data_IF_242839050534
#
_entry.id   IF_242839050534
#
_cell.length_a   1.000
_cell.length_b   1.000
_cell.length_c   1.000
_cell.angle_alpha   90.00
_cell.angle_beta   90.00
_cell.angle_gamma   90.00
#
_symmetry.space_group_name_H-M   'P 1'
#
loop_
_entity.id
_entity.type
_entity.pdbx_description
1 polymer ?
#
# COMPACT_ATOMS: atom_id res chain seq x y z
N UNK A 1 27.13 -17.02 17.74
CA UNK A 1 28.11 -16.06 16.88
C UNK A 1 27.41 -15.39 15.76
N UNK A 2 27.26 -13.73 15.67
CA UNK A 2 26.55 -13.74 14.80
C UNK A 2 27.19 -14.05 13.01
N UNK A 3 26.48 -14.14 11.98
CA UNK A 3 26.94 -14.97 10.66
C UNK A 3 27.81 -13.79 9.86
N UNK A 4 28.17 -12.45 11.01
CA UNK A 4 29.37 -11.69 10.36
C UNK A 4 30.89 -12.23 11.36
N UNK A 5 30.86 -12.72 12.37
CA UNK A 5 32.06 -12.99 12.84
C UNK A 5 32.72 -14.03 12.29
N UNK A 6 32.47 -14.67 10.98
CA UNK A 6 33.01 -15.53 9.85
C UNK A 6 33.99 -14.92 9.38
N UNK A 7 35.47 -15.65 9.28
CA UNK A 7 37.02 -14.98 9.23
C UNK A 7 36.68 -14.50 7.52
N UNK A 8 36.50 -14.97 6.53
CA UNK A 8 35.74 -14.09 5.18
C UNK A 8 35.11 -13.28 5.45
N UNK A 9 34.87 -12.10 6.36
CA UNK A 9 34.17 -11.07 6.85
C UNK A 9 35.33 -10.12 7.35
N UNK A 10 36.43 -10.27 7.97
CA UNK A 10 37.28 -10.05 8.74
C UNK A 10 37.57 -8.54 8.25
N UNK A 11 38.19 -8.93 6.98
CA UNK A 11 39.03 -7.46 6.17
C UNK A 11 37.99 -6.58 5.63
N UNK A 12 36.45 -6.96 5.65
CA UNK A 12 35.20 -6.04 4.84
C UNK A 12 35.02 -5.49 6.06
N UNK A 13 35.06 -6.16 7.05
CA UNK A 13 34.46 -5.59 8.58
C UNK A 13 35.56 -4.22 8.80
N UNK A 14 36.57 -4.93 8.62
CA UNK A 14 37.63 -3.97 9.10
C UNK A 14 37.55 -2.51 8.80
N UNK A 15 37.37 -2.94 6.95
CA UNK A 15 37.10 -1.77 6.62
C UNK A 15 35.74 -0.90 7.09
N UNK A 16 35.00 -1.32 6.97
CA UNK A 16 33.30 -0.65 7.12
C UNK A 16 33.45 -0.33 8.44
N UNK A 17 33.92 -0.49 9.11
CA UNK A 17 33.84 -0.29 11.19
C UNK A 17 34.94 0.97 11.10
N UNK A 18 36.33 0.96 10.09
CA UNK A 18 37.28 1.62 10.20
C UNK A 18 36.88 3.16 9.41
N UNK A 19 35.73 2.86 8.37
CA UNK A 19 35.24 4.07 7.77
C UNK A 19 35.24 5.40 8.53
N UNK A 20 35.69 6.77 7.99
CA UNK A 20 35.83 7.80 8.81
C UNK A 20 34.14 8.16 8.36
N UNK A 21 33.35 8.47 9.15
CA UNK A 21 32.25 9.35 8.69
C UNK A 21 32.47 10.46 8.94
N UNK A 22 32.42 11.42 8.06
CA UNK A 22 32.46 12.65 7.94
C UNK A 22 31.31 13.60 8.92
N UNK A 23 31.50 14.13 9.76
CA UNK A 23 30.78 15.07 10.58
C UNK A 23 31.01 16.35 10.32
N UNK A 24 30.05 17.11 9.66
CA UNK A 24 30.31 18.39 9.61
C UNK A 24 29.28 19.41 10.43
N UNK A 25 29.68 20.21 10.90
CA UNK A 25 29.08 21.17 12.18
C UNK A 25 28.48 22.66 11.59
N UNK A 26 27.36 22.90 10.95
CA UNK A 26 26.91 24.18 10.87
C UNK A 26 26.64 25.04 11.90
N UNK A 27 27.18 26.19 12.37
CA UNK A 27 26.86 26.95 13.03
C UNK A 27 26.55 28.07 12.71
N UNK A 28 25.62 28.19 12.46
CA UNK A 28 24.56 29.71 11.55
C UNK A 28 23.63 30.57 12.71
N UNK A 29 23.04 31.74 12.84
CA UNK A 29 22.27 33.23 13.42
C UNK A 29 21.23 32.56 12.63
N UNK A 30 21.57 32.65 11.11
CA UNK A 30 20.56 33.16 10.39
C UNK A 30 19.91 31.74 9.62
N UNK A 31 18.69 31.69 9.85
CA UNK A 31 17.37 30.78 9.41
C UNK A 31 17.36 30.93 8.12
N UNK A 32 17.72 32.03 7.01
CA UNK A 32 18.14 31.39 5.40
C UNK A 32 18.96 30.66 5.25
N UNK A 33 20.01 30.56 5.88
CA UNK A 33 21.63 29.41 5.54
C UNK A 33 21.07 28.62 6.23
N UNK A 34 20.19 28.27 7.46
CA UNK A 34 19.94 26.34 7.73
C UNK A 34 18.51 26.23 6.68
N UNK A 35 18.09 26.96 5.85
CA UNK A 35 16.79 26.72 5.00
C UNK A 35 17.68 26.31 3.46
N UNK A 36 18.71 27.10 2.77
CA UNK A 36 19.43 27.08 2.14
C UNK A 36 20.59 25.78 2.28
N UNK A 37 20.94 24.94 3.66
CA UNK A 37 21.56 24.17 3.58
C UNK A 37 20.68 22.54 3.36
N UNK A 38 19.58 22.54 4.43
CA UNK A 38 18.30 21.66 3.60
C UNK A 38 17.84 21.17 2.15
N UNK A 39 17.71 22.57 1.80
CA UNK A 39 17.66 22.36 0.37
C UNK A 39 18.46 21.78 -0.26
N UNK A 40 19.83 22.52 -0.16
CA UNK A 40 21.28 21.60 -0.78
C UNK A 40 21.37 20.09 -0.90
N UNK A 41 20.74 19.59 1.08
CA UNK A 41 20.71 18.30 1.17
C UNK A 41 20.11 17.38 0.29
N UNK A 42 18.89 17.96 0.36
CA UNK A 42 17.82 17.92 -0.31
C UNK A 42 17.61 17.94 -1.64
N UNK A 43 18.60 18.67 -2.67
CA UNK A 43 18.84 18.65 -3.68
C UNK A 43 19.85 17.48 -4.21
N UNK A 44 20.85 17.21 -3.38
CA UNK A 44 22.05 16.45 -3.47
C UNK A 44 21.18 14.76 -3.52
N UNK A 45 20.51 14.44 -2.72
CA UNK A 45 19.75 13.27 -2.78
C UNK A 45 18.17 13.59 -3.92
N UNK A 46 17.13 12.83 -4.10
CA UNK A 46 16.04 12.82 -4.26
C UNK A 46 15.54 13.41 -3.05
N UNK A 47 14.45 14.11 -3.84
CA UNK A 47 13.72 14.57 -3.09
C UNK A 47 12.53 14.03 -2.39
N UNK A 48 12.16 14.56 -0.83
CA UNK A 48 11.13 13.15 -0.41
C UNK A 48 10.12 13.37 -1.54
N UNK A 49 9.23 12.26 -1.18
CA UNK A 49 8.17 12.11 -2.10
C UNK A 49 6.97 12.60 -0.85
N UNK A 50 5.52 12.22 -1.02
CA UNK A 50 4.40 12.65 -0.28
C UNK A 50 4.77 11.61 1.05
N UNK A 51 4.72 10.08 0.47
CA UNK A 51 5.09 8.87 1.09
C UNK A 51 5.83 9.11 2.72
N UNK A 52 7.50 9.23 1.87
CA UNK A 52 8.23 9.09 2.45
C UNK A 52 8.04 10.68 3.91
N UNK A 53 7.59 11.89 3.45
CA UNK A 53 7.32 12.86 4.36
C UNK A 53 5.93 12.42 5.45
N UNK A 54 5.46 11.85 5.13
CA UNK A 54 4.02 11.44 6.06
C UNK A 54 4.75 9.98 6.63
N UNK A 55 5.69 9.27 6.33
CA UNK A 55 6.53 8.26 7.22
C UNK A 55 7.50 9.08 8.62
N UNK A 56 7.84 10.00 7.94
CA UNK A 56 8.81 10.63 8.78
C UNK A 56 8.11 11.54 9.73
N UNK A 57 6.62 12.17 9.64
CA UNK A 57 6.01 13.02 10.08
C UNK A 57 4.96 11.88 11.36
N UNK A 58 4.69 10.79 11.41
CA UNK A 58 3.96 9.87 11.59
C UNK A 58 4.64 8.33 12.35
N UNK A 59 6.25 7.91 12.11
CA UNK A 59 6.64 7.01 11.96
C UNK A 59 6.58 6.39 13.27
N UNK A 60 6.08 6.80 14.76
CA UNK A 60 5.44 5.78 15.91
C UNK A 60 4.34 6.25 16.61
N UNK A 61 3.78 6.43 14.95
CA UNK A 61 2.48 6.01 15.12
C UNK A 61 1.71 4.71 14.87
N UNK A 62 0.59 4.54 15.56
CA UNK A 62 -0.04 3.27 15.42
C UNK A 62 -0.62 2.81 14.04
N UNK A 63 -0.87 3.58 13.26
CA UNK A 63 -1.08 3.50 11.99
C UNK A 63 -0.09 3.07 11.19
N UNK A 64 1.10 3.69 11.00
CA UNK A 64 2.29 3.22 10.49
C UNK A 64 2.92 2.18 10.84
N UNK A 65 2.92 1.93 12.48
CA UNK A 65 3.47 0.58 12.84
C UNK A 65 2.48 -0.60 12.23
N UNK A 66 1.05 -0.65 12.28
CA UNK A 66 0.15 -1.28 12.07
C UNK A 66 0.20 -1.61 10.27
N UNK A 67 0.76 -0.74 9.50
CA UNK A 67 0.50 -0.59 7.74
C UNK A 67 1.95 -1.50 7.72
N UNK A 68 3.01 -0.80 8.41
CA UNK A 68 4.15 -1.76 8.35
C UNK A 68 4.01 -3.39 8.85
N UNK A 69 3.40 -3.46 9.81
CA UNK A 69 3.03 -4.96 10.02
C UNK A 69 2.80 -6.11 9.05
N UNK A 70 1.76 -5.52 8.48
CA UNK A 70 0.99 -6.11 7.54
C UNK A 70 1.87 -6.11 6.01
N UNK A 71 2.76 -5.09 5.75
CA UNK A 71 3.24 -5.14 4.87
C UNK A 71 4.82 -6.09 4.44
N UNK A 72 4.92 -6.79 5.73
CA UNK A 72 5.83 -7.42 6.02
C UNK A 72 5.49 -9.03 5.84
N UNK A 73 4.12 -9.22 5.91
CA UNK A 73 3.96 -10.39 6.24
C UNK A 73 4.14 -11.22 5.06
N UNK A 74 4.61 -12.90 5.07
CA UNK A 74 5.12 -13.05 4.19
C UNK A 74 4.06 -13.63 2.22
N UNK A 75 2.74 -13.98 2.54
CA UNK A 75 1.60 -13.74 1.63
C UNK A 75 1.70 -12.70 0.86
N UNK A 76 1.83 -11.40 1.47
CA UNK A 76 2.05 -10.27 0.63
C UNK A 76 3.44 -9.90 -0.36
N UNK A 77 4.32 -10.48 -0.28
CA UNK A 77 5.47 -10.45 -0.42
C UNK A 77 5.54 -10.73 -2.25
N UNK A 78 4.42 -11.35 -2.84
CA UNK A 78 4.25 -11.34 -4.37
C UNK A 78 3.55 -9.97 -4.71
N UNK A 79 2.49 -10.52 -3.80
CA UNK A 79 1.50 -8.99 -4.30
C UNK A 79 2.20 -7.71 -4.29
N UNK A 80 2.71 -7.47 -3.76
CA UNK A 80 3.76 -6.16 -3.22
C UNK A 80 5.20 -5.75 -3.93
N UNK A 81 5.34 -7.18 -5.18
CA UNK A 81 6.38 -6.59 -6.30
C UNK A 81 6.05 -5.71 -6.80
N UNK A 82 5.28 -5.14 -7.13
CA UNK A 82 4.90 -3.93 -8.04
C UNK A 82 4.78 -2.43 -6.99
N UNK A 83 4.90 -2.58 -5.88
CA UNK A 83 5.43 -1.08 -5.28
C UNK A 83 6.94 -1.35 -5.39
N UNK A 84 7.10 0.27 -5.53
CA UNK A 84 8.54 0.93 -5.11
C UNK A 84 8.78 0.64 -3.53
N UNK A 85 9.26 -0.26 -2.80
CA UNK A 85 9.45 -0.42 -1.16
C UNK A 85 10.68 0.75 -0.61
N UNK A 86 11.28 0.95 -1.99
CA UNK A 86 12.49 2.21 -1.68
C UNK A 86 11.76 3.16 -1.28
N UNK A 87 10.85 3.15 -2.17
CA UNK A 87 9.84 5.10 -2.04
C UNK A 87 8.48 5.12 -1.02
N UNK A 88 8.41 3.58 -0.09
CA UNK A 88 7.39 3.21 0.63
C UNK A 88 5.92 2.75 0.19
N UNK A 89 6.29 2.65 -1.01
CA UNK A 89 4.29 2.81 -1.55
C UNK A 89 3.70 1.47 -1.33
N UNK A 90 4.79 0.54 -0.69
CA UNK A 90 3.55 -0.58 -0.45
C UNK A 90 3.30 -0.11 1.22
N UNK A 91 4.17 0.40 2.20
CA UNK A 91 3.35 1.07 2.99
C UNK A 91 2.26 2.35 3.21
N UNK A 92 2.63 3.11 2.08
CA UNK A 92 1.07 4.41 1.40
C UNK A 92 -0.14 2.80 1.02
N UNK A 93 0.22 2.13 0.32
CA UNK A 93 -0.98 1.11 -0.24
C UNK A 93 -1.74 0.72 1.36
N UNK A 94 -1.26 -0.16 2.22
CA UNK A 94 -1.89 -0.45 3.17
C UNK A 94 -2.01 0.57 4.26
N UNK A 95 -1.82 1.58 4.31
CA UNK A 95 -2.24 2.68 5.08
C UNK A 95 -3.62 3.43 4.19
N UNK A 96 -3.93 3.34 3.27
CA UNK A 96 -5.21 3.03 1.72
C UNK A 96 -6.21 1.93 2.56
N UNK A 97 -6.04 1.01 2.45
CA UNK A 97 -6.48 -0.82 3.40
C UNK A 97 -7.17 -0.23 4.04
N UNK A 98 -6.13 0.45 5.82
CA UNK A 98 -6.29 0.89 6.88
C UNK A 98 -7.79 2.36 6.63
N UNK A 99 -7.52 3.29 6.01
CA UNK A 99 -8.42 4.17 5.65
C UNK A 99 -9.76 3.66 4.69
N UNK A 100 -9.78 2.68 3.99
CA UNK A 100 -10.66 2.26 3.62
C UNK A 100 -11.88 1.25 4.88
N UNK A 101 -10.78 1.09 5.75
CA UNK A 101 -11.53 0.07 6.58
C UNK A 101 -12.32 1.30 7.82
N UNK A 102 -11.84 1.85 8.21
CA UNK A 102 -11.96 3.21 9.05
C UNK A 102 -12.95 4.14 8.61
N UNK A 103 -12.75 4.45 7.40
CA UNK A 103 -14.07 5.23 6.31
C UNK A 103 -15.41 4.50 6.30
N UNK A 104 -15.14 3.09 6.10
CA UNK A 104 -16.02 2.24 5.16
C UNK A 104 -16.23 2.36 3.83
N UNK A 105 -15.28 2.60 3.00
CA UNK A 105 -15.63 3.50 1.63
C UNK A 105 -14.04 3.73 0.86
N UNK A 106 -14.67 3.22 -0.22
CA UNK A 106 -13.11 3.67 -1.29
C UNK A 106 -12.61 5.15 -1.21
N UNK A 107 -11.73 5.92 -0.93
CA UNK A 107 -11.42 7.13 -0.88
C UNK A 107 -9.68 7.73 -2.16
N UNK A 108 -9.68 8.75 -2.42
CA UNK A 108 -8.90 8.95 -3.16
C UNK A 108 -7.54 8.98 -2.87
N UNK A 109 -6.78 8.14 -3.38
CA UNK A 109 -5.37 8.33 -3.60
C UNK A 109 -4.63 9.57 -3.67
N UNK A 110 -4.84 10.96 -3.37
CA UNK A 110 -4.30 12.26 -3.85
C UNK A 110 -3.29 12.39 -2.39
N UNK A 111 -2.54 13.21 -2.63
CA UNK A 111 -1.42 13.73 -1.98
C UNK A 111 -1.96 14.20 -0.71
N UNK A 112 -2.95 15.18 -0.97
CA UNK A 112 -3.91 16.15 0.22
C UNK A 112 -4.45 15.09 0.85
N UNK A 113 -5.25 14.51 0.37
CA UNK A 113 -6.32 13.73 0.42
C UNK A 113 -5.47 12.06 1.84
N UNK A 114 -4.85 12.04 1.65
CA UNK A 114 -3.45 11.09 1.99
C UNK A 114 -3.14 11.73 3.63
N UNK A 115 -2.43 13.12 3.31
CA UNK A 115 -2.00 14.04 4.52
C UNK A 115 -3.37 14.26 5.28
N UNK A 116 -4.08 14.41 5.18
CA UNK A 116 -5.54 15.09 6.02
C UNK A 116 -6.04 13.36 6.92
N UNK A 117 -6.11 12.32 6.09
CA UNK A 117 -6.24 11.03 6.83
C UNK A 117 -4.84 10.55 7.61
N UNK A 118 -3.71 11.00 7.38
CA UNK A 118 -2.75 10.51 8.53
C UNK A 118 -2.77 11.50 9.42
N UNK A 119 -2.66 12.99 9.46
CA UNK A 119 -3.32 14.06 10.16
C UNK A 119 -4.53 13.19 11.01
N UNK A 120 -5.82 12.80 10.48
CA UNK A 120 -6.82 12.70 11.59
C UNK A 120 -6.38 11.16 12.16
N UNK A 121 -6.09 10.17 11.78
CA UNK A 121 -6.20 8.76 12.51
C UNK A 121 -4.71 8.55 13.24
N UNK A 122 -3.47 9.11 12.51
CA UNK A 122 -2.33 8.15 12.84
C UNK A 122 -2.23 7.81 14.43
N UNK A 123 -2.27 8.97 15.50
CA UNK A 123 -2.60 8.40 16.96
C UNK A 123 -4.15 9.15 17.23
N UNK A 124 -4.72 8.49 16.43
CA UNK A 124 -6.47 8.83 17.14
C UNK A 124 -6.72 7.70 18.11
N UNK A 125 -7.10 8.55 19.42
CA UNK A 125 -7.29 7.63 20.42
C UNK A 125 -8.74 7.10 20.72
N UNK A 126 -9.70 7.38 19.51
CA UNK A 126 -10.84 7.29 18.99
C UNK A 126 -11.12 5.88 18.11
N UNK A 127 -9.87 5.43 17.37
CA UNK A 127 -9.54 4.32 17.14
C UNK A 127 -8.94 2.99 17.92
N UNK A 128 -10.34 1.91 18.19
CA UNK A 128 -9.39 0.65 18.72
C UNK A 128 -8.69 0.15 17.47
N UNK A 129 -7.30 0.14 17.80
CA UNK A 129 -6.72 -0.27 16.62
C UNK A 129 -6.22 -2.34 17.31
N UNK A 130 -6.88 -2.55 18.14
CA UNK A 130 -6.68 -3.71 18.39
C UNK A 130 -7.77 -4.48 17.17
N UNK A 131 -9.32 -4.07 17.65
CA UNK A 131 -10.32 -4.64 16.58
C UNK A 131 -10.14 -4.22 14.98
N UNK A 132 -9.37 -2.86 14.60
CA UNK A 132 -9.01 -2.75 13.58
C UNK A 132 -8.02 -3.78 12.70
N UNK A 133 -6.89 -3.93 13.85
CA UNK A 133 -6.04 -5.09 13.27
C UNK A 133 -6.93 -6.27 13.15
N UNK A 134 -7.89 -7.06 14.04
CA UNK A 134 -8.58 -8.34 13.46
C UNK A 134 -9.49 -7.50 12.20
N UNK A 135 -9.50 -6.80 12.16
CA UNK A 135 -10.38 -6.74 10.57
C UNK A 135 -9.78 -6.37 9.76
N UNK A 136 -8.23 -6.18 9.42
CA UNK A 136 -7.37 -6.12 8.57
C UNK A 136 -7.33 -7.80 8.45
N UNK A 137 -6.76 -8.43 9.43
CA UNK A 137 -6.63 -10.18 9.33
C UNK A 137 -7.65 -11.05 8.80
N UNK A 138 -9.50 -10.44 8.81
CA UNK A 138 -10.15 -11.14 8.18
C UNK A 138 -10.09 -10.81 7.25
N UNK A 139 -10.09 -9.36 6.43
CA UNK A 139 -10.00 -8.96 4.95
C UNK A 139 -8.55 -9.99 4.65
N UNK A 140 -7.81 -9.86 4.66
CA UNK A 140 -6.42 -10.45 4.64
C UNK A 140 -6.60 -11.72 4.12
N UNK A 141 -7.39 -12.42 5.25
CA UNK A 141 -7.64 -14.02 5.15
C UNK A 141 -8.86 -14.49 4.13
N UNK A 142 -9.28 -13.54 4.43
CA UNK A 142 -10.77 -13.52 2.78
C UNK A 142 -9.73 -13.53 1.42
N UNK A 143 -8.86 -12.37 1.18
CA UNK A 143 -8.41 -12.14 0.24
C UNK A 143 -7.20 -13.44 -0.24
N UNK A 144 -6.57 -13.13 0.51
CA UNK A 144 -6.30 -14.81 0.86
C UNK A 144 -6.14 -16.28 0.09
N UNK A 145 -7.73 -16.43 0.61
CA UNK A 145 -8.15 -17.62 0.30
C UNK A 145 -9.06 -17.32 -0.68
N UNK A 146 -9.04 -16.22 -1.48
CA UNK A 146 -9.59 -16.12 -2.68
C UNK A 146 -8.29 -17.11 -4.01
N UNK A 147 -7.16 -16.95 -3.20
CA UNK A 147 -6.15 -17.09 -4.18
C UNK A 147 -5.84 -16.49 -5.45
N UNK A 148 -6.39 -15.73 -6.04
CA UNK A 148 -6.18 -14.89 -7.05
C UNK A 148 -4.65 -14.72 -7.37
N UNK A 149 -4.02 -15.02 -8.10
CA UNK A 149 -2.80 -14.79 -8.52
C UNK A 149 -2.79 -13.65 -10.01
N UNK A 150 -2.66 -12.44 -10.27
CA UNK A 150 -2.92 -11.99 -11.23
C UNK A 150 -1.97 -11.93 -12.05
N UNK A 151 -0.78 -12.68 -11.98
CA UNK A 151 0.34 -12.44 -13.01
C UNK A 151 -0.47 -13.44 -14.31
N UNK A 152 -1.13 -14.54 -13.54
CA UNK A 152 -1.79 -16.02 -14.23
C UNK A 152 -3.00 -15.09 -15.12
N UNK A 153 -3.44 -14.37 -14.75
CA UNK A 153 -4.25 -13.18 -15.61
C UNK A 153 -3.64 -12.03 -16.41
N UNK A 154 -2.54 -11.92 -16.46
CA UNK A 154 -2.55 -10.48 -17.22
C UNK A 154 -2.55 -9.63 -16.63
N UNK A 155 -2.93 -9.65 -15.56
CA UNK A 155 -3.55 -8.87 -14.95
C UNK A 155 -2.31 -7.96 -13.74
N UNK A 156 -1.85 -6.48 -14.46
CA UNK A 156 -0.45 -5.79 -13.36
C UNK A 156 -1.36 -4.58 -13.07
N UNK A 157 -0.84 -4.05 -11.44
CA UNK A 157 -1.01 -2.52 -11.20
C UNK A 157 -1.71 -3.11 -9.67
N UNK A 158 -0.89 -1.32 -8.95
CA UNK A 158 -1.65 -1.47 -7.79
C UNK A 158 -3.20 -1.41 -7.60
N UNK A 159 -3.42 -0.60 -8.51
CA UNK A 159 -4.81 -0.60 -8.83
C UNK A 159 -5.87 -2.01 -8.46
N UNK A 160 -5.65 -3.04 -9.17
CA UNK A 160 -6.12 -4.06 -9.33
C UNK A 160 -6.06 -4.91 -7.88
N UNK A 161 -4.84 -4.72 -7.28
CA UNK A 161 -4.97 -5.39 -5.80
C UNK A 161 -5.40 -4.13 -4.57
N UNK A 162 -5.57 -2.85 -4.90
CA UNK A 162 -6.72 -2.22 -4.25
C UNK A 162 -7.82 -2.76 -4.42
N UNK A 163 -8.78 -2.85 -5.68
CA UNK A 163 -9.70 -3.24 -6.52
C UNK A 163 -10.05 -4.61 -5.44
N UNK A 164 -9.62 -5.69 -5.61
CA UNK A 164 -9.99 -6.81 -5.27
C UNK A 164 -9.80 -6.84 -3.43
N UNK A 165 -8.74 -5.89 -2.63
CA UNK A 165 -8.75 -5.83 -1.33
C UNK A 165 -10.31 -5.00 -1.19
N UNK A 166 -10.77 -3.89 -1.85
CA UNK A 166 -12.12 -3.43 -1.68
C UNK A 166 -13.23 -4.48 -1.51
N UNK A 167 -12.80 -5.21 -2.75
CA UNK A 167 -14.19 -6.21 -2.60
C UNK A 167 -14.12 -7.46 -1.71
N UNK A 168 -12.54 -7.89 -1.27
CA UNK A 168 -12.43 -8.60 -0.37
C UNK A 168 -12.91 -8.07 1.00
N UNK A 169 -12.66 -7.00 1.59
CA UNK A 169 -13.61 -6.17 2.47
C UNK A 169 -15.21 -5.98 2.68
N UNK A 170 -15.85 -5.18 1.23
CA UNK A 170 -17.51 -6.08 1.24
C UNK A 170 -17.94 -7.20 1.22
N UNK A 171 -16.98 -8.26 0.89
CA UNK A 171 -17.11 -10.02 0.84
C UNK A 171 -17.94 -9.58 2.38
N UNK A 172 -16.43 -9.20 3.78
CA UNK A 172 -16.26 -9.98 4.80
C UNK A 172 -17.73 -8.52 5.82
N UNK A 173 -17.73 -7.38 5.69
CA UNK A 173 -18.64 -6.87 5.85
C UNK A 173 -19.90 -7.31 6.10
N UNK A 174 -20.19 -8.04 4.50
CA UNK A 174 -21.67 -8.81 4.32
C UNK A 174 -21.64 -9.68 4.65
N UNK A 175 -20.79 -10.59 5.37
CA UNK A 175 -20.33 -12.06 5.68
C UNK A 175 -20.77 -13.13 4.61
N UNK A 176 -20.28 -12.59 3.49
CA UNK A 176 -20.40 -13.32 2.22
C UNK A 176 -18.92 -14.33 2.61
N UNK A 177 -19.37 -15.55 1.71
CA UNK A 177 -18.31 -16.90 2.19
C UNK A 177 -17.44 -16.59 0.95
N UNK A 178 -15.99 -17.38 1.04
CA UNK A 178 -14.96 -17.03 -0.06
C UNK A 178 -15.59 -18.11 -0.77
N UNK A 179 -16.03 -19.38 0.09
CA UNK A 179 -16.97 -20.38 -1.55
C UNK A 179 -18.03 -19.81 -2.27
N UNK A 180 -18.59 -18.94 -1.84
CA UNK A 180 -19.81 -18.25 -3.08
C UNK A 180 -19.26 -17.60 -4.45
N UNK A 181 -18.26 -16.77 -4.18
CA UNK A 181 -17.50 -15.79 -4.83
C UNK A 181 -15.61 -16.22 -5.56
N UNK A 182 -15.41 -16.89 -5.26
CA UNK A 182 -14.17 -17.21 -5.79
C UNK A 182 -14.23 -17.88 -7.04
N UNK A 183 -15.27 -18.53 -8.00
CA UNK A 183 -14.77 -19.22 -8.87
C UNK A 183 -15.26 -18.32 -9.67
N UNK A 184 -16.43 -17.53 -9.87
CA UNK A 184 -16.19 -16.58 -10.44
C UNK A 184 -15.74 -15.26 -10.45
N UNK A 185 -14.88 -14.84 -9.45
CA UNK A 185 -13.78 -14.19 -9.55
C UNK A 185 -12.54 -14.27 -10.19
N UNK A 186 -12.38 -16.18 -10.04
CA UNK A 186 -11.27 -16.22 -11.07
C UNK A 186 -12.04 -16.03 -12.70
N UNK A 187 -13.28 -16.45 -12.67
CA UNK A 187 -14.07 -16.70 -13.99
C UNK A 187 -13.97 -14.94 -14.56
N UNK A 188 -14.36 -14.06 -13.60
CA UNK A 188 -14.11 -12.80 -14.20
C UNK A 188 -13.04 -12.46 -14.76
N UNK A 189 -11.57 -13.06 -13.29
CA UNK A 189 -10.38 -12.20 -14.29
C UNK A 189 -9.95 -13.42 -15.99
N UNK A 190 -10.20 -14.13 -15.99
CA UNK A 190 -10.11 -14.98 -17.00
C UNK A 190 -10.70 -14.01 -18.14
N UNK A 191 -12.20 -13.85 -17.71
CA UNK A 191 -13.29 -13.51 -19.46
C UNK A 191 -12.37 -11.91 -19.42
N UNK A 192 -11.85 -11.17 -18.43
CA UNK A 192 -11.16 -9.65 -18.72
C UNK A 192 -10.49 -9.96 -19.66
N UNK A 193 -9.57 -10.94 -19.49
CA UNK A 193 -8.69 -10.64 -21.07
C UNK A 193 -9.39 -11.08 -22.23
N UNK A 194 -10.40 -11.87 -22.40
CA UNK A 194 -10.62 -12.68 -24.03
C UNK A 194 -12.08 -11.89 -24.35
N UNK A 195 -12.42 -10.68 -23.39
CA UNK A 195 -13.81 -10.24 -23.80
C UNK A 195 -13.51 -8.81 -24.97
N UNK A 196 -15.11 -9.20 -25.67
CA UNK A 196 -15.30 -8.15 -26.57
C UNK A 196 -15.33 -6.47 -26.09
N UNK A 197 -16.05 -6.57 -24.64
CA UNK A 197 -16.31 -5.61 -23.89
C UNK A 197 -17.48 -5.22 -24.50
N UNK A 198 -18.71 -5.73 -24.22
CA UNK A 198 -20.14 -4.74 -24.70
C UNK A 198 -20.28 -3.80 -23.49
N UNK A 199 -20.99 -3.01 -24.40
CA UNK A 199 -21.87 -1.90 -23.74
C UNK A 199 -22.04 -2.39 -22.46
N UNK A 200 -22.04 -1.73 -21.19
CA UNK A 200 -22.83 -1.78 -20.12
C UNK A 200 -22.60 -2.81 -19.16
N UNK A 201 -21.66 -3.79 -19.71
CA UNK A 201 -21.36 -5.06 -18.68
C UNK A 201 -19.94 -4.84 -17.28
N UNK A 202 -20.27 -5.75 -16.92
CA UNK A 202 -19.18 -5.71 -15.62
C UNK A 202 -17.31 -5.72 -16.12
N UNK A 203 -17.40 -6.05 -17.28
CA UNK A 203 -15.62 -6.16 -17.33
C UNK A 203 -15.33 -4.80 -18.63
N UNK A 204 -16.25 -4.34 -19.28
CA UNK A 204 -16.16 -2.51 -19.46
C UNK A 204 -16.25 -1.62 -18.16
N UNK A 205 -17.28 -1.84 -17.15
CA UNK A 205 -17.02 -0.88 -16.05
C UNK A 205 -15.78 -1.28 -15.37
N UNK A 206 -15.29 -2.39 -15.09
CA UNK A 206 -13.97 -2.76 -14.51
C UNK A 206 -12.76 -1.91 -15.54
N UNK A 207 -12.77 -2.10 -16.64
CA UNK A 207 -11.88 -1.96 -17.56
C UNK A 207 -11.84 -0.08 -18.00
N UNK A 208 -12.80 0.53 -18.01
CA UNK A 208 -13.63 1.69 -17.70
C UNK A 208 -12.47 2.69 -16.78
N UNK A 209 -12.36 1.86 -15.07
CA UNK A 209 -12.09 1.78 -14.04
C UNK A 209 -10.61 2.05 -13.64
N UNK A 210 -9.75 1.16 -14.88
CA UNK A 210 -8.27 1.49 -14.46
C UNK A 210 -7.81 1.91 -16.52
N UNK A 211 -8.61 2.84 -17.05
CA UNK A 211 -8.26 4.31 -18.21
C UNK A 211 -7.37 4.80 -17.60
N UNK A 212 -7.79 6.03 -16.58
CA UNK A 212 -7.42 7.20 -16.17
C UNK A 212 -7.83 7.41 -14.83
N UNK A 213 -7.00 8.06 -14.29
CA UNK A 213 -7.45 8.53 -12.55
C UNK A 213 -7.50 7.49 -11.56
N UNK A 214 -6.80 5.95 -11.92
CA UNK A 214 -7.39 4.86 -11.37
C UNK A 214 -7.35 4.49 -10.00
N UNK A 215 -7.09 5.83 -9.54
CA UNK A 215 -6.76 5.85 -8.07
C UNK A 215 -7.81 6.38 -7.59
N UNK A 216 -8.10 7.05 -8.01
CA UNK A 216 -9.41 7.74 -8.07
C UNK A 216 -10.89 7.27 -7.26
N UNK A 217 -11.53 8.28 -6.55
CA UNK A 217 -12.60 7.50 -5.48
C UNK A 217 -13.52 6.95 -6.41
N UNK A 218 -13.92 7.59 -7.53
CA UNK A 218 -14.82 7.13 -8.16
C UNK A 218 -14.38 5.21 -9.22
N UNK A 219 -13.12 5.48 -9.74
CA UNK A 219 -12.91 4.01 -10.26
C UNK A 219 -12.36 3.21 -9.39
N UNK A 220 -12.07 3.38 -8.00
CA UNK A 220 -11.63 2.58 -6.83
C UNK A 220 -12.96 1.58 -6.71
N UNK A 221 -14.60 2.43 -6.92
CA UNK A 221 -15.95 2.15 -6.57
C UNK A 221 -16.21 1.38 -7.50
N UNK A 222 -16.16 2.24 -8.75
CA UNK A 222 -15.98 1.13 -10.20
C UNK A 222 -15.71 -0.31 -10.30
N UNK A 223 -14.39 -0.56 -9.93
CA UNK A 223 -14.03 -1.81 -10.23
C UNK A 223 -14.28 -2.79 -8.74
N UNK A 224 -14.64 -1.95 -7.31
CA UNK A 224 -15.50 -2.99 -6.61
C UNK A 224 -16.25 -3.44 -7.11
N UNK A 225 -17.32 -2.70 -7.35
CA UNK A 225 -18.87 -2.78 -7.90
C UNK A 225 -18.78 -3.61 -9.04
N UNK A 226 -18.21 -3.94 -9.73
CA UNK A 226 -18.34 -4.48 -11.35
C UNK A 226 -17.54 -6.53 -10.89
N UNK A 227 -16.58 -6.21 -9.59
CA UNK A 227 -16.28 -7.26 -9.09
C UNK A 227 -18.04 -7.82 -8.34
N UNK A 228 -18.42 -7.25 -7.78
CA UNK A 228 -19.57 -7.60 -6.83
C UNK A 228 -20.73 -7.99 -8.00
N UNK A 229 -20.79 -7.41 -9.03
CA UNK A 229 -21.93 -7.13 -9.76
C UNK A 229 -22.24 -8.60 -10.48
N UNK A 230 -20.91 -9.08 -11.29
CA UNK A 230 -20.38 -10.62 -11.70
C UNK A 230 -20.43 -11.47 -10.74
N UNK A 231 -19.56 -11.00 -9.40
CA UNK A 231 -19.26 -12.31 -8.78
C UNK A 231 -20.51 -12.78 -7.91
N UNK A 232 -21.86 -11.99 -7.73
CA UNK A 232 -22.55 -12.11 -6.29
C UNK A 232 -23.89 -12.18 -6.93
#
# INVERSE_FOLDING_TARGET
MSDLEKDEFEEVLSDFWGYPIPVEYVYTKDNKTVEKIFDRLNRSGEKLNGQELRNAKFYDSKLVDLAYKFSQMEFWKNELLITNKNRMEDIELFSEFIFLIIEGGELASSPKVLDELYAKYANSAEIDWADLELQMNNVSSFFTAMKVNFSDYNVSGVSHLYGLWAFSYYCVAKKIKTKKVKNNLHDFYQGYMDSDFEEDDSFSIYKSSMMNATKGKGQRKKRRNALIEYCL
#
